data_IF_508918263492
#
_entry.id   IF_508918263492
#
_cell.length_a   1.000
_cell.length_b   1.000
_cell.length_c   1.000
_cell.angle_alpha   90.00
_cell.angle_beta   90.00
_cell.angle_gamma   90.00
#
_symmetry.space_group_name_H-M   'P 1'
#
loop_
_entity.id
_entity.type
_entity.pdbx_description
1 polymer ?
#
# COMPACT_ATOMS: atom_id res chain seq x y z
N UNK A 1 2.77 -14.49 -42.94
CA UNK A 1 1.54 -12.87 -42.80
C UNK A 1 1.91 -12.95 -41.16
N UNK A 2 3.09 -12.74 -40.50
CA UNK A 2 3.00 -12.59 -38.93
C UNK A 2 4.60 -11.61 -38.64
N UNK A 3 4.89 -10.60 -39.60
CA UNK A 3 5.85 -10.14 -39.22
C UNK A 3 5.27 -8.48 -39.64
N UNK A 4 4.25 -8.27 -39.12
CA UNK A 4 4.25 -6.79 -39.09
C UNK A 4 3.42 -6.56 -38.07
N UNK A 5 3.43 -7.76 -37.00
CA UNK A 5 2.65 -7.23 -35.53
C UNK A 5 3.74 -7.10 -34.80
N UNK A 6 5.29 -7.60 -34.87
CA UNK A 6 6.46 -7.28 -33.83
C UNK A 6 6.68 -6.00 -34.42
N UNK A 7 6.54 -5.62 -35.65
CA UNK A 7 7.41 -3.72 -36.02
C UNK A 7 6.31 -3.14 -35.82
N UNK A 8 4.91 -3.81 -35.46
CA UNK A 8 4.18 -2.43 -34.38
C UNK A 8 4.28 -2.31 -32.96
N UNK A 9 4.86 -3.11 -32.41
CA UNK A 9 5.04 -3.60 -31.21
C UNK A 9 6.02 -2.69 -30.76
N UNK A 10 7.13 -2.95 -32.05
CA UNK A 10 8.53 -2.28 -31.43
C UNK A 10 8.54 -0.60 -31.75
N UNK A 11 8.03 -0.60 -33.32
CA UNK A 11 7.29 0.79 -33.11
C UNK A 11 6.69 1.77 -32.19
N UNK A 12 5.96 1.24 -31.24
CA UNK A 12 5.17 1.38 -30.47
C UNK A 12 6.52 2.09 -28.93
N UNK A 13 7.24 0.94 -28.76
CA UNK A 13 8.24 1.24 -28.16
C UNK A 13 9.57 1.90 -28.58
N UNK A 14 9.29 2.10 -29.82
CA UNK A 14 10.60 3.57 -30.06
C UNK A 14 10.49 4.22 -30.56
N UNK A 15 8.84 4.99 -30.75
CA UNK A 15 8.30 6.00 -31.60
C UNK A 15 8.11 6.95 -30.36
N UNK A 16 8.01 6.81 -29.04
CA UNK A 16 8.00 7.37 -27.87
C UNK A 16 9.76 7.41 -27.40
N UNK A 17 10.45 8.18 -28.27
CA UNK A 17 11.94 8.18 -27.30
C UNK A 17 12.28 9.72 -27.16
N UNK A 18 10.97 10.64 -26.79
CA UNK A 18 10.65 11.76 -26.39
C UNK A 18 9.52 11.94 -24.87
N UNK A 19 8.72 10.84 -24.80
CA UNK A 19 8.03 10.72 -23.37
C UNK A 19 9.22 10.04 -22.59
N UNK A 20 10.25 10.86 -22.58
CA UNK A 20 11.22 10.79 -21.34
C UNK A 20 10.18 9.88 -20.24
N UNK A 21 10.83 8.70 -19.42
CA UNK A 21 10.10 8.90 -18.68
C UNK A 21 10.12 9.68 -17.14
N UNK A 22 8.81 10.45 -17.32
CA UNK A 22 8.44 11.48 -16.77
C UNK A 22 8.62 11.19 -15.69
N UNK A 23 9.69 11.47 -14.49
CA UNK A 23 9.77 11.14 -13.36
C UNK A 23 8.39 11.71 -12.79
N UNK A 24 7.10 10.60 -12.61
CA UNK A 24 6.12 10.91 -11.56
C UNK A 24 7.01 9.77 -10.93
N UNK A 25 7.89 10.56 -9.68
CA UNK A 25 7.79 9.96 -8.22
C UNK A 25 6.51 9.31 -8.07
N UNK A 26 6.08 8.54 -8.08
CA UNK A 26 4.96 7.41 -8.09
C UNK A 26 4.38 7.78 -6.15
N UNK A 27 3.37 8.52 -6.02
CA UNK A 27 2.89 9.13 -4.97
C UNK A 27 2.13 8.36 -4.07
N UNK A 28 2.94 7.42 -3.58
CA UNK A 28 2.16 6.19 -3.11
C UNK A 28 3.28 5.51 -2.03
N UNK A 29 2.45 6.48 -0.87
CA UNK A 29 2.88 5.70 0.94
C UNK A 29 2.00 5.16 0.72
N UNK A 30 2.61 3.92 1.34
CA UNK A 30 1.99 2.26 1.92
C UNK A 30 2.81 2.22 3.13
N UNK A 31 1.97 2.01 4.05
CA UNK A 31 2.62 1.33 5.35
C UNK A 31 1.88 0.21 5.50
N UNK A 32 2.16 -0.57 6.58
CA UNK A 32 0.82 -1.67 6.74
C UNK A 32 1.78 -2.48 8.39
N UNK A 33 0.46 -3.28 8.70
CA UNK A 33 0.53 -3.85 10.10
C UNK A 33 1.81 -4.81 9.70
N UNK A 34 3.05 -5.03 11.05
CA UNK A 34 4.01 -5.18 11.06
C UNK A 34 3.63 -6.77 10.87
N UNK A 35 4.26 -7.79 9.94
CA UNK A 35 4.03 -9.08 9.53
C UNK A 35 5.46 -9.71 9.86
N UNK A 36 5.06 -11.38 10.19
CA UNK A 36 6.26 -12.00 10.13
C UNK A 36 6.90 -12.21 8.57
N UNK A 37 8.56 -11.68 8.29
CA UNK A 37 9.07 -12.17 7.30
C UNK A 37 8.91 -13.53 6.74
N UNK A 38 7.38 -14.10 6.02
CA UNK A 38 7.24 -15.04 5.95
C UNK A 38 8.39 -15.91 4.69
N UNK A 39 8.90 -17.09 4.82
CA UNK A 39 9.99 -17.41 3.70
C UNK A 39 8.86 -18.75 3.58
N UNK A 40 9.57 -18.75 1.59
CA UNK A 40 8.36 -20.06 0.94
C UNK A 40 8.55 -21.39 1.79
N UNK A 41 7.47 -22.11 2.92
CA UNK A 41 7.97 -23.26 3.16
C UNK A 41 7.52 -23.07 4.92
N UNK A 42 7.99 -21.76 5.28
CA UNK A 42 7.82 -21.80 6.65
C UNK A 42 6.42 -21.71 6.96
N UNK A 43 5.89 -22.53 8.24
CA UNK A 43 4.83 -22.33 8.91
C UNK A 43 4.66 -20.74 9.68
N UNK A 44 2.98 -20.33 9.68
CA UNK A 44 2.81 -19.04 10.44
C UNK A 44 3.80 -19.34 11.77
N UNK A 45 4.24 -18.46 12.04
CA UNK A 45 4.80 -18.24 13.63
C UNK A 45 3.40 -18.41 14.40
N UNK A 46 3.81 -18.97 15.37
CA UNK A 46 2.66 -19.14 16.41
C UNK A 46 2.66 -18.05 17.46
N UNK A 47 2.35 -16.55 16.91
CA UNK A 47 2.07 -15.94 17.46
C UNK A 47 0.76 -14.99 16.83
N UNK A 48 -0.22 -14.50 17.84
CA UNK A 48 -1.49 -14.17 17.58
C UNK A 48 -1.35 -12.33 17.56
N UNK A 49 -2.38 -11.88 16.62
CA UNK A 49 -2.02 -10.54 16.88
C UNK A 49 -3.64 -10.14 17.59
N UNK A 50 -3.39 -9.58 18.43
CA UNK A 50 -4.54 -9.56 19.55
C UNK A 50 -5.14 -8.10 19.53
N UNK A 51 -4.38 -7.36 19.31
CA UNK A 51 -5.34 -5.59 18.64
C UNK A 51 -4.42 -4.67 17.98
N UNK A 52 -4.75 -3.83 17.49
CA UNK A 52 -3.99 -3.02 16.42
C UNK A 52 -4.74 -1.76 16.88
N UNK A 53 -3.63 -0.59 16.83
CA UNK A 53 -4.18 0.85 17.31
C UNK A 53 -3.44 1.47 16.01
N UNK A 54 -3.83 2.12 15.07
CA UNK A 54 -3.07 3.29 14.30
C UNK A 54 -3.68 4.49 14.20
N UNK A 55 -3.08 5.54 14.27
CA UNK A 55 -2.88 7.10 14.53
C UNK A 55 -2.54 7.45 13.45
N UNK A 56 -3.00 7.92 12.03
CA UNK A 56 -2.57 8.65 11.00
C UNK A 56 -2.80 10.07 11.07
N UNK A 57 -1.42 10.63 11.05
CA UNK A 57 -2.36 12.37 11.14
C UNK A 57 -1.79 13.22 9.65
N UNK A 58 -2.79 13.45 9.18
CA UNK A 58 -2.58 14.13 8.34
C UNK A 58 -2.62 15.43 8.40
N UNK A 59 -1.24 16.79 7.88
CA UNK A 59 -0.94 17.93 8.05
C UNK A 59 -0.73 18.68 6.50
N UNK A 60 -0.82 19.85 6.53
CA UNK A 60 0.06 20.59 5.28
C UNK A 60 1.14 21.12 6.10
N UNK A 61 1.80 21.13 4.87
CA UNK A 61 3.71 21.92 5.09
C UNK A 61 3.74 23.28 4.05
N UNK A 62 4.42 23.75 4.31
CA UNK A 62 4.88 24.76 3.26
C UNK A 62 6.55 24.53 2.94
N UNK A 63 6.43 23.90 2.16
CA UNK A 63 8.04 24.01 1.00
C UNK A 63 7.97 25.32 0.74
N UNK A 64 9.53 26.23 0.75
CA UNK A 64 10.17 26.89 0.58
C UNK A 64 10.64 26.26 -0.88
N UNK A 65 11.10 26.32 -1.76
CA UNK A 65 12.40 25.49 -3.12
C UNK A 65 13.01 27.18 -3.25
N UNK A 66 14.50 26.80 -2.42
CA UNK A 66 15.85 27.17 -2.87
C UNK A 66 16.23 26.33 -3.72
N UNK A 67 15.96 26.78 -5.11
CA UNK A 67 16.57 26.32 -6.03
C UNK A 67 16.39 27.34 -7.58
N UNK A 68 17.41 27.83 -7.99
CA UNK A 68 17.87 28.11 -9.19
C UNK A 68 16.93 28.35 -10.14
N UNK A 69 16.98 30.23 -10.17
CA UNK A 69 16.74 30.77 -10.78
C UNK A 69 14.97 30.61 -11.89
N UNK A 70 13.73 30.90 -10.75
CA UNK A 70 12.65 31.52 -10.93
C UNK A 70 11.89 31.76 -9.85
N UNK A 71 11.24 32.66 -9.33
CA UNK A 71 10.08 32.73 -8.17
C UNK A 71 10.63 32.20 -6.60
N UNK A 72 10.27 32.89 -5.95
CA UNK A 72 9.94 32.21 -4.48
C UNK A 72 8.53 31.83 -4.31
N UNK A 73 8.29 30.75 -5.42
CA UNK A 73 6.98 29.76 -4.75
C UNK A 73 6.93 29.19 -3.67
N UNK A 74 6.39 29.58 -2.60
CA UNK A 74 5.78 29.00 -2.05
C UNK A 74 4.67 27.72 -1.94
N UNK A 75 5.00 26.32 -2.18
CA UNK A 75 4.22 25.41 -2.45
C UNK A 75 3.82 24.82 -1.09
N UNK A 76 2.18 24.42 -1.43
CA UNK A 76 1.70 23.57 0.34
C UNK A 76 1.68 22.15 0.04
N UNK A 77 2.56 21.74 0.86
CA UNK A 77 2.67 19.93 0.90
C UNK A 77 1.85 19.43 2.01
N UNK A 78 1.29 18.12 1.50
CA UNK A 78 0.75 17.08 2.60
C UNK A 78 1.86 16.57 2.99
N UNK A 79 1.60 16.29 4.05
CA UNK A 79 2.54 15.33 5.49
C UNK A 79 2.03 14.39 6.53
N UNK A 80 2.13 13.17 6.12
CA UNK A 80 1.22 11.84 6.93
C UNK A 80 2.71 11.21 8.39
N UNK A 81 2.02 11.35 9.32
CA UNK A 81 2.74 11.25 10.54
C UNK A 81 1.67 9.71 10.92
N UNK A 82 2.75 8.64 10.88
CA UNK A 82 1.61 7.14 10.66
C UNK A 82 2.38 6.68 12.08
N UNK A 83 1.85 6.52 12.93
CA UNK A 83 1.87 5.60 14.52
C UNK A 83 0.86 4.58 14.40
N UNK A 84 1.76 3.90 14.63
CA UNK A 84 1.02 1.88 14.50
C UNK A 84 1.19 1.25 15.98
N UNK A 85 0.59 0.96 16.41
CA UNK A 85 0.73 0.08 17.92
C UNK A 85 -0.15 -0.93 17.50
N UNK A 86 0.92 -2.48 17.79
CA UNK A 86 0.18 -3.71 17.78
C UNK A 86 0.19 -4.82 18.88
N UNK A 87 -0.54 -5.42 19.73
CA UNK A 87 -0.61 -6.46 20.61
C UNK A 87 0.17 -8.13 20.49
N UNK A 88 1.06 -8.43 20.18
CA UNK A 88 1.32 -9.64 19.99
C UNK A 88 1.54 -10.82 21.20
N UNK A 89 0.61 -11.72 20.97
CA UNK A 89 0.99 -12.90 22.22
C UNK A 89 1.24 -14.33 21.03
N UNK A 90 2.25 -14.66 21.89
CA UNK A 90 3.34 -16.14 21.26
C UNK A 90 2.29 -17.53 21.91
N UNK A 91 1.52 -18.43 21.24
CA UNK A 91 0.60 -18.99 21.76
C UNK A 91 1.72 -20.54 21.14
N UNK A 92 2.94 -20.33 20.22
CA UNK A 92 3.43 -21.66 20.15
C UNK A 92 4.65 -21.80 21.02
N UNK A 93 5.86 -22.18 20.31
CA UNK A 93 6.99 -22.90 20.84
C UNK A 93 7.87 -21.68 20.00
N UNK A 94 7.40 -20.24 19.06
CA UNK A 94 8.50 -19.57 18.72
C UNK A 94 9.06 -18.30 19.84
N UNK A 95 10.37 -18.60 19.69
CA UNK A 95 11.08 -17.65 20.69
C UNK A 95 11.28 -16.39 20.29
N UNK A 96 11.80 -16.54 18.56
CA UNK A 96 12.16 -15.40 18.12
C UNK A 96 11.29 -15.51 16.59
N UNK A 97 11.08 -13.82 16.29
CA UNK A 97 10.22 -13.63 15.06
C UNK A 97 11.08 -12.09 14.25
N UNK A 98 11.21 -12.53 13.15
CA UNK A 98 11.55 -10.97 11.96
C UNK A 98 10.38 -10.61 11.60
N UNK A 99 10.43 -9.53 12.12
CA UNK A 99 8.95 -8.51 11.69
C UNK A 99 9.44 -7.75 10.71
N UNK A 100 8.61 -7.43 9.77
CA UNK A 100 9.02 -6.97 8.63
C UNK A 100 7.82 -5.60 8.22
N UNK A 101 7.64 -4.08 7.51
CA UNK A 101 6.55 -3.50 6.98
C UNK A 101 7.28 -2.88 5.49
N UNK A 102 6.70 -2.42 4.61
CA UNK A 102 6.73 -2.30 3.09
C UNK A 102 7.51 -0.82 3.58
N UNK A 103 8.98 -0.61 2.96
CA UNK A 103 9.14 0.67 3.20
C UNK A 103 8.94 1.54 1.69
N UNK A 104 8.28 2.89 1.52
CA UNK A 104 7.92 3.34 0.34
C UNK A 104 9.34 3.87 -0.16
N UNK A 105 9.67 3.32 -1.65
CA UNK A 105 10.07 3.65 -2.17
C UNK A 105 10.45 4.46 -3.37
N UNK A 106 10.61 5.81 -3.65
CA UNK A 106 10.32 6.83 -4.31
C UNK A 106 9.87 6.70 -5.90
N UNK A 107 10.21 4.98 -6.47
CA UNK A 107 9.59 4.78 -7.41
C UNK A 107 9.35 3.56 -7.27
N UNK A 108 8.24 2.65 -8.08
CA UNK A 108 8.73 0.93 -8.59
C UNK A 108 9.82 1.01 -9.13
N UNK A 109 9.88 1.76 -9.96
CA UNK A 109 11.63 1.70 -11.08
C UNK A 109 12.52 1.93 -10.40
N UNK A 110 13.01 2.52 -9.82
CA UNK A 110 13.78 2.97 -8.89
C UNK A 110 14.88 2.15 -8.17
N UNK A 111 14.32 1.48 -7.41
CA UNK A 111 15.26 0.11 -7.41
C UNK A 111 15.66 -1.03 -8.64
N UNK A 112 15.03 -1.03 -9.30
CA UNK A 112 15.29 -1.25 -10.86
C UNK A 112 16.41 -0.21 -12.10
N UNK A 113 16.17 1.01 -12.01
CA UNK A 113 16.78 1.69 -12.72
C UNK A 113 18.68 2.29 -11.72
N UNK A 114 18.48 2.66 -10.75
CA UNK A 114 19.74 3.13 -9.95
C UNK A 114 20.00 2.55 -8.80
N UNK A 115 20.48 1.28 -9.01
CA UNK A 115 21.21 0.15 -8.46
C UNK A 115 22.84 0.64 -7.61
N UNK A 116 22.77 2.58 -7.77
CA UNK A 116 23.75 2.63 -6.91
C UNK A 116 23.33 4.14 -5.87
N UNK A 117 23.31 4.00 -5.03
CA UNK A 117 23.47 5.01 -4.37
C UNK A 117 21.76 5.66 -2.74
N UNK A 118 20.73 4.62 -3.36
CA UNK A 118 19.64 4.28 -2.96
C UNK A 118 19.25 4.44 -0.97
N UNK A 119 20.55 4.20 -0.74
CA UNK A 119 20.48 4.07 1.08
C UNK A 119 20.03 5.75 1.68
N UNK A 120 21.00 6.38 0.98
CA UNK A 120 20.53 7.82 1.34
C UNK A 120 18.72 8.39 1.61
N UNK A 121 18.31 7.77 0.81
CA UNK A 121 16.80 8.24 0.94
C UNK A 121 15.69 7.93 1.03
N UNK A 122 15.79 6.53 1.50
CA UNK A 122 14.58 6.11 2.13
C UNK A 122 14.64 5.94 3.57
N UNK A 123 13.19 6.87 4.67
CA UNK A 123 12.85 6.85 6.07
C UNK A 123 12.82 5.64 6.03
N UNK A 124 13.91 5.40 7.04
CA UNK A 124 13.80 4.33 8.32
C UNK A 124 13.21 4.41 9.37
N UNK A 125 11.66 3.54 9.36
CA UNK A 125 10.90 3.83 10.51
C UNK A 125 11.39 3.55 11.99
N UNK A 126 11.22 4.41 12.51
CA UNK A 126 11.35 4.12 14.22
C UNK A 126 10.56 3.34 14.87
N UNK A 127 11.17 2.01 15.10
CA UNK A 127 10.51 0.93 15.71
C UNK A 127 10.54 0.77 17.10
N UNK A 128 10.02 0.35 18.31
CA UNK A 128 9.91 0.26 19.35
C UNK A 128 9.09 -1.26 19.50
N UNK A 129 10.06 -1.92 20.69
CA UNK A 129 9.28 -3.17 21.38
C UNK A 129 8.98 -2.72 23.14
N UNK A 130 8.01 -2.87 23.21
CA UNK A 130 7.75 -2.85 24.42
C UNK A 130 8.35 -1.13 25.25
N UNK A 131 8.31 -0.48 24.83
CA UNK A 131 8.53 0.98 24.50
C UNK A 131 10.14 1.03 24.65
N UNK A 132 11.36 0.09 23.97
CA UNK A 132 12.16 0.49 23.71
C UNK A 132 12.96 0.59 22.47
N UNK A 133 13.44 1.08 21.62
CA UNK A 133 13.83 1.20 20.31
C UNK A 133 14.91 -0.56 20.18
N UNK A 134 14.39 -0.74 18.80
CA UNK A 134 15.14 -1.94 18.25
C UNK A 134 15.93 -1.24 17.08
N UNK A 135 16.96 -2.29 16.42
CA UNK A 135 17.63 -2.15 15.40
C UNK A 135 16.78 -2.41 14.08
N UNK A 136 16.69 -1.61 13.25
CA UNK A 136 16.06 -2.01 12.15
C UNK A 136 16.77 -1.72 10.73
N UNK A 137 16.62 -2.82 10.13
CA UNK A 137 17.67 -3.45 8.74
C UNK A 137 16.45 -3.51 7.52
N UNK A 138 16.99 -2.36 7.02
CA UNK A 138 16.24 -2.14 5.50
C UNK A 138 16.98 -2.79 4.59
N UNK A 139 16.42 -4.01 4.12
CA UNK A 139 16.09 -5.17 3.06
C UNK A 139 15.90 -5.43 1.78
N UNK A 140 16.32 -5.56 0.89
CA UNK A 140 15.62 -5.12 -0.47
C UNK A 140 15.13 -6.76 -1.55
N UNK A 141 15.67 -7.98 -0.77
CA UNK A 141 15.38 -9.18 -1.23
C UNK A 141 16.24 -9.75 -0.40
N UNK A 142 15.36 -11.12 -0.95
CA UNK A 142 16.17 -12.71 -0.09
C UNK A 142 16.82 -13.66 -1.11
N UNK A 143 17.73 -14.22 -0.71
CA UNK A 143 18.03 -15.80 -1.66
C UNK A 143 18.43 -17.21 -0.32
N UNK A 144 17.54 -18.28 -0.99
CA UNK A 144 18.12 -19.30 -0.54
C UNK A 144 19.57 -19.67 -0.16
N UNK A 145 20.37 -19.80 0.81
CA UNK A 145 21.76 -20.12 0.79
C UNK A 145 22.39 -21.19 0.25
N UNK A 146 21.03 -22.17 -0.12
CA UNK A 146 21.63 -23.39 -0.72
C UNK A 146 21.37 -23.58 -1.99
N UNK A 147 21.35 -22.51 -2.76
CA UNK A 147 21.13 -22.12 -3.96
C UNK A 147 22.04 -21.49 -4.18
N UNK A 148 23.11 -20.96 -3.70
CA UNK A 148 24.72 -20.30 -3.90
C UNK A 148 25.81 -21.37 -3.66
N UNK A 149 26.00 -21.64 -4.83
CA UNK A 149 27.44 -22.83 -5.01
C UNK A 149 28.74 -22.15 -4.13
N UNK A 150 29.33 -22.83 -3.72
CA UNK A 150 30.44 -22.44 -2.89
C UNK A 150 31.39 -21.94 -3.31
N UNK A 151 31.62 -22.04 -4.60
CA UNK A 151 32.18 -20.80 -5.64
C UNK A 151 31.70 -19.40 -5.97
N UNK A 152 30.36 -19.15 -6.01
CA UNK A 152 29.85 -18.10 -6.39
C UNK A 152 29.97 -17.47 -4.92
N UNK A 153 29.97 -17.63 -3.90
CA UNK A 153 29.76 -16.85 -2.76
C UNK A 153 30.25 -15.38 -2.98
N UNK A 154 31.53 -15.39 -2.99
CA UNK A 154 32.43 -14.36 -3.34
C UNK A 154 31.80 -13.29 -4.28
N UNK A 155 31.16 -13.88 -5.26
CA UNK A 155 30.42 -12.92 -6.47
C UNK A 155 28.83 -12.40 -5.65
N UNK A 156 28.70 -13.02 -4.92
CA UNK A 156 27.24 -12.91 -4.41
C UNK A 156 27.12 -11.86 -3.32
N UNK A 157 28.52 -12.31 -2.80
CA UNK A 157 28.88 -11.22 -0.93
C UNK A 157 29.05 -9.86 -1.84
N UNK A 158 30.20 -9.60 -2.59
CA UNK A 158 30.20 -8.48 -3.58
C UNK A 158 29.17 -7.59 -4.64
N UNK A 159 28.42 -8.15 -4.78
CA UNK A 159 27.03 -7.63 -5.33
C UNK A 159 25.73 -7.11 -4.53
N UNK A 160 26.01 -8.11 -3.58
CA UNK A 160 24.10 -7.96 -2.46
C UNK A 160 24.52 -7.02 -1.72
N UNK A 161 25.39 -7.11 -0.91
CA UNK A 161 26.00 -6.38 0.35
C UNK A 161 25.13 -7.12 1.61
N UNK A 162 25.32 -7.91 2.02
CA UNK A 162 24.80 -8.58 2.95
C UNK A 162 24.03 -8.00 4.47
N UNK A 163 23.49 -8.36 5.06
CA UNK A 163 22.58 -7.70 6.31
C UNK A 163 22.96 -8.33 7.32
N UNK A 164 24.10 -9.17 7.65
CA UNK A 164 24.52 -10.13 8.29
C UNK A 164 26.02 -10.31 8.14
N UNK A 165 26.61 -9.67 9.53
CA UNK A 165 28.27 -9.68 9.60
C UNK A 165 28.60 -11.68 9.68
N UNK A 166 28.08 -12.15 9.09
CA UNK A 166 28.39 -13.43 9.05
C UNK A 166 27.58 -14.06 7.84
N UNK A 167 28.13 -15.30 6.86
CA UNK A 167 27.44 -15.91 5.91
C UNK A 167 26.13 -16.51 6.43
N UNK A 168 25.37 -16.90 6.03
CA UNK A 168 23.74 -17.50 6.76
C UNK A 168 24.68 -18.90 6.49
N UNK A 169 24.00 -20.20 7.31
CA UNK A 169 24.13 -21.73 7.12
C UNK A 169 22.76 -22.13 6.02
N UNK A 170 23.84 -23.44 5.68
CA UNK A 170 23.06 -24.02 4.62
C UNK A 170 21.32 -24.19 5.98
N UNK A 171 20.23 -23.96 5.07
CA UNK A 171 18.79 -23.62 4.69
C UNK A 171 18.49 -22.69 5.81
N UNK A 172 19.43 -21.38 5.72
CA UNK A 172 19.03 -20.28 5.90
C UNK A 172 19.11 -19.29 4.43
N UNK A 173 18.62 -17.97 5.21
CA UNK A 173 18.51 -17.19 3.57
C UNK A 173 19.61 -16.09 3.84
N UNK A 174 19.99 -15.80 3.07
CA UNK A 174 21.09 -14.37 2.69
C UNK A 174 19.95 -13.28 2.27
N UNK A 175 19.87 -12.45 3.16
CA UNK A 175 18.85 -11.28 3.29
C UNK A 175 20.13 -10.15 2.62
N UNK A 176 19.93 -9.02 2.01
CA UNK A 176 20.74 -8.21 0.81
C UNK A 176 20.32 -6.76 0.95
N UNK A 177 21.30 -5.86 1.37
CA UNK A 177 21.21 -3.86 0.76
C UNK A 177 20.94 -3.87 -0.34
N UNK A 178 21.72 -4.68 -1.45
CA UNK A 178 21.80 -3.41 -2.40
C UNK A 178 21.77 -4.85 -3.66
N UNK A 179 21.54 -4.68 -4.65
CA UNK A 179 21.73 -5.48 -6.03
C UNK A 179 22.64 -4.31 -7.11
N UNK A 180 23.76 -4.81 -7.49
CA UNK A 180 24.54 -4.37 -8.63
C UNK A 180 24.01 -5.10 -9.56
N UNK A 181 23.21 -4.56 -10.79
CA UNK A 181 23.07 -5.09 -11.81
C UNK A 181 23.94 -4.88 -12.75
N UNK A 182 24.93 -5.96 -13.35
CA UNK A 182 26.14 -5.87 -14.02
C UNK A 182 26.15 -6.96 -15.09
N UNK A 183 25.43 -7.76 -15.22
CA UNK A 183 25.60 -8.67 -15.97
C UNK A 183 23.93 -9.08 -16.59
N UNK A 184 24.24 -8.49 -18.28
CA UNK A 184 22.34 -9.28 -18.37
C UNK A 184 22.62 -10.76 -18.63
N UNK A 185 23.32 -11.66 -18.76
CA UNK A 185 23.44 -13.34 -18.66
C UNK A 185 23.51 -13.54 -17.07
N UNK A 186 23.20 -13.15 -16.20
CA UNK A 186 22.86 -13.11 -14.81
C UNK A 186 20.99 -13.22 -14.79
N UNK A 187 20.35 -13.81 -15.28
CA UNK A 187 18.75 -13.97 -15.16
C UNK A 187 18.42 -14.59 -13.94
N UNK A 188 18.84 -13.96 -12.67
CA UNK A 188 18.81 -14.29 -11.56
C UNK A 188 17.27 -14.30 -11.38
N UNK A 189 16.03 -14.62 -11.07
CA UNK A 189 14.68 -14.50 -10.85
C UNK A 189 14.77 -14.35 -9.70
N UNK A 190 14.97 -12.85 -9.45
CA UNK A 190 15.06 -12.11 -8.03
C UNK A 190 13.55 -13.02 -7.20
N UNK A 191 13.95 -13.55 -6.17
CA UNK A 191 13.42 -14.77 -5.32
C UNK A 191 13.27 -13.49 -4.20
N UNK A 192 11.89 -12.86 -4.01
CA UNK A 192 10.63 -11.68 -3.63
C UNK A 192 11.69 -11.80 -2.14
N UNK A 193 11.37 -10.33 -1.90
CA UNK A 193 10.04 -9.25 -1.77
C UNK A 193 10.63 -8.34 -2.93
N UNK A 194 9.62 -8.09 -3.93
CA UNK A 194 9.75 -7.05 -4.79
C UNK A 194 9.57 -5.48 -4.50
N UNK A 195 9.26 -5.20 -3.27
CA UNK A 195 9.04 -4.48 -2.14
C UNK A 195 10.47 -4.29 -1.64
N UNK A 196 10.93 -2.90 -1.20
CA UNK A 196 12.00 -2.16 0.41
C UNK A 196 11.13 -2.67 1.63
N UNK A 197 12.13 -3.49 2.45
CA UNK A 197 11.54 -3.44 3.74
C UNK A 197 12.09 -3.27 4.73
N UNK A 198 11.89 -2.63 6.03
CA UNK A 198 11.95 -1.92 6.88
C UNK A 198 12.19 -3.78 7.92
N UNK A 199 12.89 -4.25 8.62
CA UNK A 199 12.95 -5.43 9.28
C UNK A 199 13.63 -5.50 10.77
N UNK A 200 12.78 -6.22 11.83
CA UNK A 200 13.61 -6.07 13.08
C UNK A 200 13.41 -7.35 13.80
N UNK A 201 14.06 -7.63 14.69
CA UNK A 201 13.84 -8.70 15.31
C UNK A 201 12.88 -9.02 16.60
N UNK A 202 11.98 -9.94 17.15
CA UNK A 202 11.28 -9.55 18.36
C UNK A 202 11.63 -10.79 19.29
N UNK A 203 12.08 -10.88 20.31
CA UNK A 203 11.83 -12.09 21.11
C UNK A 203 11.05 -12.14 21.77
N UNK A 204 10.16 -13.60 21.87
CA UNK A 204 8.79 -14.37 22.80
C UNK A 204 9.43 -15.16 23.60
N UNK A 205 8.77 -15.11 24.89
CA UNK A 205 8.66 -16.35 25.71
C UNK A 205 7.30 -16.95 25.30
N UNK A 206 7.07 -18.19 25.97
CA UNK A 206 5.43 -18.83 25.31
C UNK A 206 4.73 -17.72 26.55
N UNK A 207 3.51 -17.50 25.92
CA UNK A 207 2.08 -17.15 26.89
C UNK A 207 2.76 -15.57 26.85
N UNK A 208 4.32 -15.15 26.57
CA UNK A 208 4.27 -13.80 26.80
C UNK A 208 3.36 -12.75 25.79
N UNK A 209 3.47 -11.63 25.87
CA UNK A 209 2.21 -10.27 25.36
C UNK A 209 3.40 -9.53 24.74
N UNK A 210 3.69 -8.72 23.43
CA UNK A 210 4.69 -7.94 23.39
C UNK A 210 3.42 -6.30 22.30
N UNK A 211 4.12 -5.58 23.15
CA UNK A 211 4.02 -4.39 22.59
C UNK A 211 4.73 -3.68 21.52
N UNK A 212 4.56 -3.99 20.03
CA UNK A 212 5.16 -3.53 19.31
C UNK A 212 4.86 -2.35 18.34
N UNK A 213 5.64 -0.94 18.14
CA UNK A 213 5.07 0.15 17.83
C UNK A 213 5.81 0.40 16.57
N UNK A 214 5.94 0.79 15.59
CA UNK A 214 6.74 1.95 14.84
C UNK A 214 5.55 3.24 14.58
N UNK A 215 6.99 3.85 14.13
CA UNK A 215 6.51 5.31 13.30
C UNK A 215 7.41 5.68 11.87
N UNK A 216 6.40 6.22 10.85
CA UNK A 216 6.61 6.43 9.88
C UNK A 216 6.22 8.03 9.16
N UNK A 217 7.24 8.61 8.78
CA UNK A 217 6.84 10.34 8.55
C UNK A 217 6.85 9.44 6.56
N UNK A 218 5.89 10.47 6.28
CA UNK A 218 6.01 10.77 4.68
C UNK A 218 5.69 12.21 4.29
N UNK A 219 7.19 12.29 3.99
CA UNK A 219 6.61 13.64 2.97
C UNK A 219 6.99 13.67 1.32
N UNK A 220 5.83 14.54 1.32
CA UNK A 220 5.65 14.53 -0.32
C UNK A 220 6.46 14.89 -1.32
N UNK A 221 7.32 14.24 -2.01
CA UNK A 221 8.40 14.90 -3.38
C UNK A 221 7.19 15.07 -4.15
N UNK A 222 6.96 17.11 -4.30
CA UNK A 222 6.75 17.67 -5.01
C UNK A 222 7.41 17.38 -6.38
N UNK A 223 7.15 16.46 -7.15
CA UNK A 223 7.78 16.41 -8.66
C UNK A 223 7.55 17.59 -9.91
N UNK A 224 6.23 18.36 -9.79
CA UNK A 224 5.50 18.83 -10.21
C UNK A 224 4.44 20.08 -9.47
N UNK A 225 5.29 20.26 -8.21
CA UNK A 225 4.56 21.62 -7.60
C UNK A 225 2.69 21.62 -7.17
N UNK A 226 2.72 20.15 -7.03
CA UNK A 226 0.80 19.88 -7.23
C UNK A 226 0.79 19.36 -5.52
N UNK A 227 -0.35 19.94 -5.02
CA UNK A 227 -0.90 19.59 -3.85
C UNK A 227 -1.94 18.36 -4.11
N UNK A 228 -1.43 16.94 -3.43
CA UNK A 228 -2.19 15.38 -3.90
C UNK A 228 -1.34 14.77 -3.22
N UNK A 229 -1.76 13.56 -2.04
CA UNK A 229 -1.42 12.77 -1.66
C UNK A 229 -2.25 10.97 -1.67
N UNK A 230 -1.40 9.88 -1.72
CA UNK A 230 -1.96 9.04 -1.65
C UNK A 230 -1.39 8.36 -0.78
N UNK A 231 -2.47 7.34 0.02
CA UNK A 231 -1.50 6.49 1.24
C UNK A 231 -2.27 5.43 1.72
N UNK A 232 -2.17 3.99 1.17
CA UNK A 232 -2.65 2.94 1.72
C UNK A 232 -2.14 1.84 2.74
N UNK A 233 -3.17 1.75 3.86
CA UNK A 233 -2.56 0.59 4.54
C UNK A 233 -3.55 -0.39 4.67
N UNK A 234 -2.71 -1.33 4.11
CA UNK A 234 -3.42 -2.80 3.79
C UNK A 234 -3.45 -3.74 5.49
N UNK A 235 -4.35 -4.11 5.65
CA UNK A 235 -4.86 -5.37 6.44
C UNK A 235 -4.36 -6.61 5.87
N UNK A 236 -4.67 -6.77 4.96
CA UNK A 236 -3.90 -8.10 4.48
C UNK A 236 -2.32 -9.06 5.29
N UNK A 237 -1.65 -8.10 5.59
CA UNK A 237 -0.93 -8.43 6.64
C UNK A 237 -0.97 -8.87 7.79
N UNK A 238 -1.98 -8.71 8.20
CA UNK A 238 -2.83 -9.22 9.70
C UNK A 238 -3.17 -10.73 9.27
N UNK A 239 -3.21 -11.44 8.31
CA UNK A 239 -3.28 -12.78 7.95
C UNK A 239 -2.35 -13.61 8.13
N UNK A 240 -1.04 -12.87 7.87
CA UNK A 240 0.03 -13.85 7.92
C UNK A 240 0.76 -13.63 9.34
N UNK A 241 -0.26 -13.16 10.25
CA UNK A 241 -0.64 -13.84 12.19
C UNK A 241 -1.27 -14.93 12.03
N UNK A 242 -1.02 -15.89 13.13
CA UNK A 242 -1.79 -16.73 13.68
C UNK A 242 -3.78 -16.61 13.94
N UNK A 243 -4.47 -16.81 13.10
CA UNK A 243 -5.72 -16.68 13.43
C UNK A 243 -6.34 -15.00 12.77
N UNK A 244 -7.51 -14.39 13.31
CA UNK A 244 -8.09 -13.61 13.14
C UNK A 244 -7.33 -12.20 13.83
N UNK A 245 -7.19 -10.79 13.11
CA UNK A 245 -6.56 -10.10 13.73
C UNK A 245 -8.01 -9.43 14.92
N UNK A 246 -7.54 -8.86 15.95
CA UNK A 246 -8.15 -8.85 17.23
C UNK A 246 -9.51 -7.77 16.92
N UNK A 247 -9.01 -6.95 18.18
CA UNK A 247 -9.49 -5.02 17.91
C UNK A 247 -8.86 -4.50 17.34
N UNK A 248 -8.99 -3.74 16.66
CA UNK A 248 -8.35 -2.92 15.71
C UNK A 248 -9.17 -1.83 15.35
N UNK A 249 -8.78 -0.38 15.59
CA UNK A 249 -9.06 1.10 15.43
C UNK A 249 -7.87 1.62 14.32
N UNK A 250 -8.18 2.21 13.10
CA UNK A 250 -7.70 3.22 12.57
C UNK A 250 -8.20 4.15 12.40
N UNK A 251 -7.64 5.42 12.75
CA UNK A 251 -7.99 6.95 12.80
C UNK A 251 -7.17 7.43 11.86
N UNK A 252 -7.74 8.50 11.11
CA UNK A 252 -6.94 9.38 10.18
C UNK A 252 -7.57 10.57 10.69
N UNK A 253 -6.96 11.30 11.03
CA UNK A 253 -6.92 12.50 11.58
C UNK A 253 -6.50 13.93 10.65
N UNK A 254 -7.43 15.12 10.38
CA UNK A 254 -6.63 15.98 9.58
C UNK A 254 -6.15 17.49 10.13
N UNK A 255 -5.29 17.71 10.88
CA UNK A 255 -5.45 18.98 11.79
C UNK A 255 -5.99 19.99 11.51
N UNK A 256 -5.87 20.83 12.19
CA UNK A 256 -6.55 22.42 11.55
C UNK A 256 -6.04 23.35 10.66
N UNK A 257 -4.96 22.92 9.97
CA UNK A 257 -4.41 23.65 8.53
C UNK A 257 -5.18 23.25 7.39
N UNK A 258 -5.70 22.01 7.62
CA UNK A 258 -6.25 20.79 6.58
C UNK A 258 -8.03 21.53 6.04
N UNK A 259 -7.98 21.29 4.95
CA UNK A 259 -9.40 21.72 4.62
C UNK A 259 -10.20 20.62 3.60
N UNK A 260 -11.17 20.60 4.28
CA UNK A 260 -12.03 19.22 4.38
C UNK A 260 -12.42 19.20 3.00
N UNK A 261 -12.52 19.30 2.28
CA UNK A 261 -12.67 19.06 0.73
C UNK A 261 -11.62 18.59 -0.32
N UNK A 262 -10.42 18.87 0.57
CA UNK A 262 -8.73 18.45 -0.02
C UNK A 262 -8.87 16.75 -0.28
N UNK A 263 -9.57 16.29 0.84
CA UNK A 263 -9.87 14.61 0.72
C UNK A 263 -11.03 14.45 -0.32
N UNK A 264 -10.51 13.86 -1.48
CA UNK A 264 -11.17 13.48 -2.31
C UNK A 264 -11.83 12.00 -2.57
N UNK A 265 -10.81 11.34 -2.09
CA UNK A 265 -11.77 9.81 -1.99
C UNK A 265 -10.90 9.12 -0.78
N UNK A 266 -11.53 8.23 -0.67
CA UNK A 266 -11.15 7.47 0.64
C UNK A 266 -12.05 6.07 1.03
N UNK A 267 -11.55 4.77 1.00
CA UNK A 267 -12.08 3.58 0.67
C UNK A 267 -11.63 3.02 2.41
N UNK A 268 -12.73 1.78 2.37
CA UNK A 268 -12.06 0.56 3.61
C UNK A 268 -12.59 -0.63 2.84
N UNK A 269 -11.89 -0.94 2.23
CA UNK A 269 -12.23 -2.18 1.24
C UNK A 269 -12.21 -3.37 2.33
N UNK A 270 -13.40 -4.15 2.19
CA UNK A 270 -13.72 -4.98 3.14
C UNK A 270 -13.84 -5.25 4.42
N UNK A 271 -13.79 -3.83 5.06
CA UNK A 271 -14.19 -3.26 5.95
C UNK A 271 -15.42 -2.46 6.19
N UNK A 272 -16.06 -2.33 8.02
CA UNK A 272 -16.94 -1.72 7.88
C UNK A 272 -17.32 -0.28 7.25
N UNK A 273 -18.32 0.59 7.24
CA UNK A 273 -18.27 1.44 6.64
C UNK A 273 -17.67 2.64 8.05
N UNK A 274 -16.96 3.94 7.84
CA UNK A 274 -16.40 4.56 8.81
C UNK A 274 -17.11 5.09 9.74
N UNK A 275 -16.31 5.95 10.81
CA UNK A 275 -17.42 7.07 11.00
C UNK A 275 -16.68 8.40 10.74
N UNK A 276 -17.29 9.24 10.16
CA UNK A 276 -16.49 10.98 9.91
C UNK A 276 -16.96 11.57 11.04
N UNK A 277 -16.01 12.31 11.98
CA UNK A 277 -16.75 13.24 13.16
C UNK A 277 -15.67 14.43 12.92
N UNK A 278 -16.19 15.27 12.94
CA UNK A 278 -16.28 16.82 12.89
C UNK A 278 -16.10 17.32 14.36
N UNK A 279 -14.66 17.90 14.51
CA UNK A 279 -14.51 18.69 16.09
C UNK A 279 -14.61 18.12 16.97
N UNK A 280 -13.34 16.28 16.75
CA UNK A 280 -13.82 15.28 17.91
C UNK A 280 -11.97 15.32 18.83
N UNK A 281 -12.27 14.28 19.56
CA UNK A 281 -10.85 13.87 20.09
C UNK A 281 -10.57 12.44 19.84
N UNK A 282 -9.45 12.17 19.55
CA UNK A 282 -8.95 10.55 19.72
C UNK A 282 -9.14 9.95 21.39
N UNK A 283 -10.13 8.92 21.24
CA UNK A 283 -10.42 7.64 22.02
C UNK A 283 -9.81 6.78 21.94
N UNK A 284 -8.61 6.93 22.78
CA UNK A 284 -7.52 5.44 22.92
C UNK A 284 -7.52 4.60 23.97
N UNK A 285 -8.90 4.50 25.19
CA UNK A 285 -8.78 4.17 26.46
C UNK A 285 -9.24 2.69 26.06
N UNK A 286 -9.49 1.89 24.87
CA UNK A 286 -9.62 0.60 24.54
C UNK A 286 -8.37 0.03 24.45
N UNK A 287 -7.95 0.70 23.49
CA UNK A 287 -6.50 -0.26 23.99
C UNK A 287 -5.47 0.15 24.54
N UNK A 288 -5.34 1.10 24.75
CA UNK A 288 -4.28 1.48 26.03
C UNK A 288 -4.80 0.73 27.64
N UNK A 289 -5.92 0.71 27.51
CA UNK A 289 -6.60 -0.73 29.21
C UNK A 289 -6.19 -1.83 28.52
N UNK A 290 -5.71 -2.30 27.30
CA UNK A 290 -5.21 -3.37 27.56
C UNK A 290 -3.58 -3.77 27.91
N UNK A 291 -2.60 -2.70 27.66
CA UNK A 291 -1.32 -2.62 28.44
C UNK A 291 -1.10 -2.98 29.95
N UNK A 292 -0.09 -3.41 30.33
CA UNK A 292 0.41 -3.66 31.57
C UNK A 292 0.61 -2.03 31.88
N UNK A 293 1.46 -1.34 31.41
CA UNK A 293 1.84 0.25 31.47
C UNK A 293 1.77 0.97 30.02
N UNK A 294 0.53 1.47 30.13
CA UNK A 294 -0.23 2.26 28.78
C UNK A 294 1.41 4.10 28.63
N UNK A 295 1.47 4.31 29.63
CA UNK A 295 2.91 5.16 29.71
C UNK A 295 3.73 4.78 28.69
N UNK A 296 4.45 3.20 28.27
CA UNK A 296 4.80 2.94 27.32
C UNK A 296 4.63 2.90 26.52
N UNK A 297 3.77 3.13 25.99
CA UNK A 297 3.23 3.34 24.37
C UNK A 297 3.39 4.40 23.71
N UNK A 298 4.10 4.87 22.77
CA UNK A 298 3.76 6.35 21.82
C UNK A 298 2.28 6.92 21.79
N UNK A 299 1.34 6.31 21.58
CA UNK A 299 0.05 6.48 21.68
C UNK A 299 -0.41 7.23 22.39
N UNK A 300 0.18 6.78 23.71
CA UNK A 300 -0.67 7.32 24.84
C UNK A 300 -0.75 9.03 25.27
N UNK A 301 0.18 9.45 24.51
CA UNK A 301 0.79 10.91 23.97
C UNK A 301 -0.70 11.77 23.35
N UNK A 302 -1.20 10.68 22.53
CA UNK A 302 -2.60 11.10 21.29
C UNK A 302 -3.60 11.14 22.22
N UNK A 303 -3.96 10.16 23.17
CA UNK A 303 -5.47 10.22 23.84
C UNK A 303 -5.27 11.33 23.97
N UNK A 304 -7.14 11.62 23.81
CA UNK A 304 -8.13 13.29 23.92
C UNK A 304 -7.17 14.07 22.88
N UNK A 305 -6.28 13.62 22.08
CA UNK A 305 -5.83 14.50 21.40
C UNK A 305 -7.36 15.25 20.47
N UNK A 306 -7.35 16.67 20.73
CA UNK A 306 -8.59 17.62 19.55
C UNK A 306 -8.20 17.19 18.24
N UNK A 307 -9.30 17.18 17.00
CA UNK A 307 -8.63 17.27 15.48
C UNK A 307 -10.22 17.73 15.18
N UNK A 308 -9.73 19.13 14.12
CA UNK A 308 -10.97 19.46 13.42
C UNK A 308 -11.92 18.26 12.56
N UNK A 309 -11.49 17.20 12.13
CA UNK A 309 -11.80 16.23 11.49
C UNK A 309 -11.17 14.99 11.45
N UNK A 310 -11.76 13.75 11.10
CA UNK A 310 -11.76 13.00 11.66
C UNK A 310 -12.24 11.83 10.96
N UNK A 311 -11.60 10.34 10.51
CA UNK A 311 -11.81 9.31 9.62
C UNK A 311 -11.47 8.10 10.74
N UNK A 312 -12.34 7.15 11.46
CA UNK A 312 -12.02 6.40 12.11
C UNK A 312 -13.09 4.67 11.35
N UNK A 313 -11.75 3.87 11.46
CA UNK A 313 -12.54 2.50 10.75
C UNK A 313 -12.11 1.58 12.65
N UNK A 314 -13.22 1.05 12.65
CA UNK A 314 -13.23 -0.10 14.51
C UNK A 314 -13.47 -1.49 13.15
N UNK A 315 -12.95 -2.45 13.70
CA UNK A 315 -13.12 -3.87 13.19
C UNK A 315 -12.59 -4.64 14.53
N UNK A 316 -13.28 -5.87 15.02
CA UNK A 316 -13.30 -7.04 15.49
C UNK A 316 -13.24 -8.36 15.14
N UNK A 317 -11.79 -9.22 15.61
CA UNK A 317 -12.10 -10.42 15.26
C UNK A 317 -12.04 -10.70 14.00
N UNK A 318 -11.30 -9.42 12.32
CA UNK A 318 -10.99 -9.86 11.48
C UNK A 318 -10.72 -10.41 10.61
N UNK A 319 -10.80 -11.66 9.74
CA UNK A 319 -9.45 -12.44 9.03
C UNK A 319 -9.44 -12.00 7.87
N UNK A 320 -8.30 -11.05 7.71
CA UNK A 320 -8.35 -10.51 6.05
C UNK A 320 -7.59 -11.94 5.56
N UNK A 321 -7.95 -11.35 4.07
CA UNK A 321 -7.03 -12.61 3.02
C UNK A 321 -5.94 -12.34 2.77
N UNK A 322 -4.80 -13.46 2.54
CA UNK A 322 -3.88 -13.30 3.17
C UNK A 322 -2.72 -13.10 1.88
N UNK A 323 -2.03 -12.25 1.98
CA UNK A 323 -0.76 -11.86 0.89
C UNK A 323 0.26 -12.14 1.13
N UNK A 324 1.04 -11.89 0.20
CA UNK A 324 2.65 -11.86 0.25
C UNK A 324 3.13 -10.16 -0.06
N UNK A 325 4.86 -10.44 -0.08
CA UNK A 325 5.45 -9.27 0.22
C UNK A 325 5.32 -8.69 -1.59
N UNK A 326 4.40 -8.27 -1.94
CA UNK A 326 4.33 -8.07 -3.55
C UNK A 326 3.90 -6.79 -3.84
N UNK A 327 4.73 -6.15 -5.30
CA UNK A 327 4.49 -4.95 -5.46
C UNK A 327 2.94 -4.51 -5.77
N UNK A 328 2.57 -5.34 -6.30
CA UNK A 328 1.26 -5.58 -6.95
C UNK A 328 -0.03 -5.49 -6.15
N UNK A 329 0.29 -5.92 -4.49
CA UNK A 329 -0.28 -5.68 -3.45
C UNK A 329 -0.38 -4.71 -2.85
N UNK A 330 0.64 -4.33 -2.81
CA UNK A 330 0.81 -1.92 -2.46
C UNK A 330 0.35 -1.48 -3.24
N UNK A 331 0.54 -1.42 -4.50
CA UNK A 331 0.72 -0.75 -5.29
C UNK A 331 -0.47 -1.03 -6.34
N UNK A 332 -1.56 -1.69 -6.08
CA UNK A 332 -2.77 -1.81 -7.03
C UNK A 332 -3.22 -0.78 -8.11
N UNK A 333 -3.03 0.38 -7.74
CA UNK A 333 -3.49 1.64 -8.43
C UNK A 333 -2.38 2.21 -9.29
N UNK A 334 -1.38 1.35 -9.83
CA UNK A 334 -0.41 1.74 -10.45
C UNK A 334 -1.03 1.39 -12.22
N UNK A 335 -1.07 2.20 -13.10
CA UNK A 335 -1.01 1.82 -14.70
C UNK A 335 -1.14 0.96 -14.70
N UNK A 336 0.40 0.39 -14.72
CA UNK A 336 1.70 -0.49 -14.99
C UNK A 336 0.58 -1.73 -14.64
N UNK A 337 -0.05 -1.94 -13.95
CA UNK A 337 -0.58 -3.28 -13.28
C UNK A 337 -2.16 -2.99 -13.75
N UNK A 338 -2.87 -1.99 -14.08
CA UNK A 338 -3.91 -2.01 -15.11
C UNK A 338 -3.67 -3.19 -16.22
N UNK A 339 -2.72 -2.92 -17.35
CA UNK A 339 -2.15 -3.07 -18.38
C UNK A 339 -2.13 -4.85 -17.98
N UNK A 340 -1.33 -4.56 -17.16
CA UNK A 340 -0.73 -6.64 -16.61
C UNK A 340 -1.81 -7.37 -16.35
N UNK A 341 -2.77 -6.61 -15.63
CA UNK A 341 -3.86 -7.73 -15.36
C UNK A 341 -5.25 -7.65 -16.47
N UNK A 342 -5.03 -6.36 -17.53
CA UNK A 342 -6.14 -6.47 -18.43
C UNK A 342 -5.37 -7.78 -19.46
N UNK A 343 -4.38 -7.94 -19.73
CA UNK A 343 -3.50 -8.97 -20.52
C UNK A 343 -4.02 -10.07 -20.35
N UNK A 344 -3.92 -10.22 -19.15
CA UNK A 344 -4.04 -11.83 -18.11
C UNK A 344 -5.53 -11.96 -18.38
N UNK A 345 -6.28 -10.96 -18.18
CA UNK A 345 -8.03 -10.96 -18.27
C UNK A 345 -8.52 -11.36 -19.11
N UNK A 346 -7.92 -10.96 -20.48
CA UNK A 346 -8.66 -11.01 -21.84
C UNK A 346 -7.83 -12.53 -22.60
N UNK A 347 -6.56 -12.60 -21.79
CA UNK A 347 -6.05 -14.32 -22.71
C UNK A 347 -6.83 -14.95 -21.72
N UNK A 348 -7.11 -15.02 -20.65
CA UNK A 348 -8.20 -16.25 -19.58
C UNK A 348 -9.34 -15.39 -18.76
N UNK A 349 -10.42 -15.14 -19.16
CA UNK A 349 -11.61 -14.57 -18.70
C UNK A 349 -12.43 -15.21 -17.82
N UNK A 350 -12.25 -16.60 -17.82
CA UNK A 350 -12.50 -18.21 -16.77
C UNK A 350 -11.89 -18.01 -15.82
N UNK A 351 -10.22 -17.47 -15.58
CA UNK A 351 -9.77 -17.96 -14.23
C UNK A 351 -10.18 -16.87 -13.60
N UNK A 352 -10.50 -17.96 -11.76
CA UNK A 352 -10.03 -16.96 -10.71
C UNK A 352 -9.04 -15.69 -10.65
N UNK A 353 -9.11 -14.60 -11.42
CA UNK A 353 -8.14 -13.30 -11.07
C UNK A 353 -8.26 -13.41 -9.13
N UNK A 354 -7.26 -13.38 -8.57
CA UNK A 354 -7.34 -13.14 -7.45
C UNK A 354 -6.71 -11.55 -7.39
N UNK A 355 -7.49 -11.01 -7.91
CA UNK A 355 -6.75 -9.32 -7.55
C UNK A 355 -6.67 -8.43 -6.41
N UNK A 356 -5.34 -7.65 -6.55
CA UNK A 356 -5.33 -6.76 -5.42
C UNK A 356 -6.07 -6.02 -5.00
N UNK A 357 -7.01 -6.07 -5.62
CA UNK A 357 -8.24 -5.44 -5.35
C UNK A 357 -9.44 -5.69 -4.06
N UNK A 358 -9.31 -6.62 -4.48
CA UNK A 358 -10.44 -8.07 -3.28
C UNK A 358 -9.84 -7.99 -1.99
N UNK A 359 -8.55 -7.35 -1.36
CA UNK A 359 -7.90 -7.51 -0.32
C UNK A 359 -8.15 -6.38 0.39
N UNK A 360 -8.46 -6.84 2.20
CA UNK A 360 -8.46 -5.60 3.16
C UNK A 360 -7.50 -4.62 3.34
N UNK A 361 -8.16 -2.99 2.63
CA UNK A 361 -7.23 -1.90 3.17
C UNK A 361 -7.99 -0.75 3.42
N UNK A 362 -7.08 0.21 3.80
CA UNK A 362 -8.02 1.88 3.84
C UNK A 362 -6.85 2.39 2.32
N UNK A 363 -7.59 3.17 1.77
CA UNK A 363 -6.69 3.94 0.87
C UNK A 363 -7.57 5.20 0.97
N UNK A 364 -6.32 6.04 1.11
CA UNK A 364 -6.46 7.78 1.08
C UNK A 364 -6.26 8.06 -0.42
N UNK A 365 -7.09 8.97 -0.73
CA UNK A 365 -6.26 10.25 -2.14
C UNK A 365 -6.75 11.52 -1.69
N UNK A 366 -5.87 12.39 -1.36
CA UNK A 366 -5.82 13.93 -0.89
C UNK A 366 -5.41 14.85 -2.41
N UNK A 367 -6.06 15.69 -1.97
CA UNK A 367 -5.94 16.42 -3.68
C UNK A 367 -6.74 18.06 -3.85
N UNK A 368 -6.27 18.77 -4.65
CA UNK A 368 -6.90 19.87 -5.02
C UNK A 368 -7.74 19.68 -6.17
N UNK A 369 -7.67 18.16 -6.96
CA UNK A 369 -8.26 18.07 -8.25
C UNK A 369 -8.96 16.86 -7.85
N UNK A 370 -10.60 16.58 -8.15
CA UNK A 370 -11.15 15.39 -7.29
C UNK A 370 -10.73 14.41 -9.11
N UNK A 371 -10.23 13.20 -8.74
CA UNK A 371 -9.93 11.83 -9.41
C UNK A 371 -11.01 11.39 -10.54
N UNK A 372 -10.23 11.22 -11.64
CA UNK A 372 -11.70 11.22 -12.52
C UNK A 372 -11.05 9.88 -13.33
N UNK A 373 -10.18 8.79 -13.51
CA UNK A 373 -10.10 8.42 -13.91
C UNK A 373 -9.99 6.88 -12.72
N UNK A 374 -11.00 6.29 -13.24
CA UNK A 374 -11.06 4.65 -12.65
C UNK A 374 -11.55 3.80 -13.15
N UNK A 375 -11.68 2.21 -12.83
CA UNK A 375 -11.66 0.76 -13.15
C UNK A 375 -12.54 0.09 -12.80
N UNK A 376 -13.18 -0.37 -13.53
CA UNK A 376 -14.45 -1.84 -13.13
C UNK A 376 -13.86 -2.68 -12.28
N UNK A 377 -14.22 -2.97 -11.34
CA UNK A 377 -12.92 -4.27 -10.90
C UNK A 377 -14.56 -5.66 -10.17
N UNK A 378 -15.21 -5.45 -10.14
CA UNK A 378 -16.46 -6.01 -10.20
C UNK A 378 -16.99 -7.05 -10.91
N UNK A 379 -16.36 -8.40 -10.56
CA UNK A 379 -16.11 -9.74 -11.48
C UNK A 379 -17.19 -9.82 -11.76
N UNK A 380 -18.50 -9.17 -11.62
CA UNK A 380 -20.29 -9.48 -12.02
C UNK A 380 -20.66 -8.35 -12.44
N UNK A 381 -19.78 -7.56 -13.19
CA UNK A 381 -20.58 -6.29 -13.72
C UNK A 381 -20.70 -5.26 -12.63
N UNK A 382 -20.28 -4.11 -13.24
CA UNK A 382 -20.82 -2.64 -12.34
C UNK A 382 -22.02 -1.85 -13.35
N UNK A 383 -23.40 -2.18 -12.71
CA UNK A 383 -24.49 -1.49 -13.19
C UNK A 383 -24.49 -0.14 -13.54
N UNK A 384 -24.55 0.70 -14.63
CA UNK A 384 -24.96 1.84 -14.82
C UNK A 384 -26.06 2.24 -14.39
N UNK A 385 -26.28 3.54 -14.17
CA UNK A 385 -27.65 3.97 -13.68
C UNK A 385 -27.89 5.35 -14.28
N UNK A 386 -29.46 5.48 -15.04
CA UNK A 386 -29.84 6.99 -15.24
C UNK A 386 -29.59 7.97 -14.00
N UNK A 387 -29.90 7.76 -12.65
CA UNK A 387 -29.70 8.79 -11.53
C UNK A 387 -29.02 7.91 -10.42
N UNK A 388 -28.58 8.83 -9.11
CA UNK A 388 -27.51 8.01 -8.48
C UNK A 388 -28.52 7.62 -7.34
N UNK A 389 -29.40 6.25 -8.38
CA UNK A 389 -30.04 5.74 -6.73
C UNK A 389 -29.90 4.19 -7.51
N UNK A 390 -29.98 3.29 -6.27
CA UNK A 390 -29.79 1.76 -6.47
C UNK A 390 -31.31 1.10 -7.05
N UNK A 391 -31.90 1.69 -7.53
CA UNK A 391 -33.34 0.94 -8.13
C UNK A 391 -32.72 0.45 -9.37
N UNK A 392 -32.95 -1.36 -9.35
CA UNK A 392 -33.32 -1.60 -10.67
C UNK A 392 -33.76 -1.06 -11.60
N UNK A 393 -34.92 -0.29 -11.46
CA UNK A 393 -35.54 0.08 -12.97
C UNK A 393 -34.34 1.33 -13.17
N UNK A 394 -33.96 2.02 -12.80
CA UNK A 394 -32.70 3.02 -13.24
C UNK A 394 -31.80 2.42 -13.69
N UNK A 395 -31.46 1.28 -14.21
CA UNK A 395 -29.93 0.87 -14.81
C UNK A 395 -30.34 1.00 -16.34
N UNK A 396 -29.67 1.26 -16.94
CA UNK A 396 -29.54 1.39 -18.04
C UNK A 396 -28.27 0.77 -18.63
N UNK A 397 -27.36 0.11 -18.32
CA UNK A 397 -26.25 -0.44 -18.83
C UNK A 397 -25.45 -1.50 -17.74
N UNK A 398 -24.91 -2.20 -18.21
CA UNK A 398 -23.51 -3.27 -17.13
C UNK A 398 -22.66 -3.55 -18.04
N UNK A 399 -21.33 -2.59 -17.38
CA UNK A 399 -20.08 -2.55 -17.77
C UNK A 399 -19.25 -3.91 -17.26
N UNK A 400 -18.96 -4.54 -18.18
CA UNK A 400 -17.55 -5.92 -17.47
C UNK A 400 -16.61 -5.05 -16.86
N UNK A 401 -15.73 -6.08 -15.70
CA UNK A 401 -14.29 -5.89 -15.40
C UNK A 401 -13.26 -5.17 -16.30
N UNK A 402 -12.63 -4.62 -15.54
CA UNK A 402 -11.43 -4.03 -16.21
C UNK A 402 -11.80 -2.98 -17.49
N UNK A 403 -12.98 -2.58 -17.72
CA UNK A 403 -13.39 -1.28 -18.06
C UNK A 403 -13.32 0.15 -17.72
N UNK A 404 -12.31 0.83 -18.19
CA UNK A 404 -11.69 2.02 -18.07
C UNK A 404 -13.14 2.81 -17.72
N UNK A 405 -13.17 3.91 -17.04
CA UNK A 405 -14.52 5.20 -16.57
C UNK A 405 -13.92 6.49 -16.13
N UNK A 406 -14.40 7.48 -16.88
CA UNK A 406 -13.91 8.30 -16.89
C UNK A 406 -14.97 9.55 -16.07
N UNK A 407 -15.10 9.77 -14.80
CA UNK A 407 -15.50 10.64 -14.17
C UNK A 407 -15.35 12.09 -14.52
N UNK A 408 -16.73 12.74 -14.46
CA UNK A 408 -17.18 14.25 -14.91
C UNK A 408 -17.60 14.83 -13.64
N UNK A 409 -17.72 14.35 -12.26
CA UNK A 409 -18.86 14.59 -11.20
C UNK A 409 -18.71 13.34 -10.44
N UNK A 410 -18.23 13.82 -8.99
CA UNK A 410 -18.27 12.30 -7.77
C UNK A 410 -19.41 12.88 -6.73
N UNK A 411 -20.05 12.49 -6.43
CA UNK A 411 -21.38 13.14 -5.31
C UNK A 411 -21.36 12.13 -4.51
N UNK A 412 -20.32 12.08 -3.15
CA UNK A 412 -20.68 10.85 -2.37
C UNK A 412 -20.11 9.19 -2.59
N UNK A 413 -20.76 8.03 -2.71
CA UNK A 413 -20.32 7.40 -2.90
C UNK A 413 -20.35 7.12 -4.55
N UNK A 414 -21.27 7.85 -4.99
CA UNK A 414 -21.75 7.93 -6.99
C UNK A 414 -20.58 8.77 -7.94
N UNK A 415 -20.24 8.10 -8.90
CA UNK A 415 -19.43 8.80 -10.19
C UNK A 415 -20.67 9.00 -11.07
N UNK A 416 -20.77 9.72 -11.71
CA UNK A 416 -21.24 10.41 -13.09
C UNK A 416 -20.25 10.30 -14.48
N UNK A 417 -20.03 9.12 -14.92
CA UNK A 417 -18.99 9.33 -15.66
C UNK A 417 -19.52 8.99 -17.25
N UNK A 418 -18.52 9.38 -18.29
CA UNK A 418 -18.39 9.08 -19.64
C UNK A 418 -17.62 7.18 -19.79
N UNK A 419 -18.05 6.68 -20.54
CA UNK A 419 -17.47 5.28 -20.35
C UNK A 419 -17.47 4.65 -21.55
N UNK A 420 -15.78 4.35 -21.72
CA UNK A 420 -15.23 3.82 -23.00
C UNK A 420 -14.77 2.46 -23.30
N UNK A 421 -15.87 1.92 -24.00
CA UNK A 421 -15.69 0.17 -24.30
C UNK A 421 -14.71 0.11 -25.03
N UNK A 422 -13.38 -0.54 -25.28
CA UNK A 422 -12.51 -0.46 -26.22
C UNK A 422 -13.08 -1.62 -27.12
N UNK A 423 -13.90 -2.48 -27.28
CA UNK A 423 -14.71 -3.31 -27.94
C UNK A 423 -15.89 -2.77 -28.72
N UNK A 424 -16.45 -1.78 -28.57
CA UNK A 424 -17.59 -1.31 -28.84
C UNK A 424 -17.39 0.42 -28.81
N UNK A 425 -17.84 1.06 -30.20
CA UNK A 425 -17.88 2.38 -30.36
C UNK A 425 -18.89 2.85 -29.78
N UNK A 426 -19.49 2.46 -28.22
CA UNK A 426 -20.90 3.12 -27.65
C UNK A 426 -20.38 3.59 -26.37
N UNK A 427 -20.31 4.96 -26.70
CA UNK A 427 -20.62 5.83 -25.40
C UNK A 427 -21.61 5.67 -24.57
N UNK A 428 -21.74 5.00 -23.58
CA UNK A 428 -22.28 5.50 -22.53
C UNK A 428 -22.30 6.40 -21.28
N UNK A 429 -22.98 7.53 -20.89
CA UNK A 429 -22.98 8.12 -19.98
C UNK A 429 -24.14 7.78 -18.86
N UNK A 430 -23.61 7.85 -17.53
CA UNK A 430 -24.66 7.31 -16.24
C UNK A 430 -23.99 7.54 -15.31
N UNK A 431 -24.85 6.94 -13.89
CA UNK A 431 -24.17 6.66 -12.62
C UNK A 431 -23.92 5.49 -12.52
N UNK A 432 -22.57 5.77 -11.42
CA UNK A 432 -22.07 4.41 -10.92
C UNK A 432 -21.54 4.22 -9.86
N UNK A 433 -22.44 3.25 -8.71
CA UNK A 433 -21.76 3.62 -7.39
C UNK A 433 -20.02 3.06 -7.54
N UNK A 434 -19.31 3.96 -6.75
CA UNK A 434 -18.25 3.06 -6.44
C UNK A 434 -17.46 1.78 -5.61
N UNK A 435 -19.00 1.68 -4.88
CA UNK A 435 -18.67 0.88 -4.08
C UNK A 435 -20.31 0.14 -3.70
N UNK A 436 -20.19 -1.13 -2.47
CA UNK A 436 -21.03 -1.55 -2.03
C UNK A 436 -21.10 -2.24 -0.98
N UNK A 437 -21.57 -2.36 0.12
CA UNK A 437 -22.14 -3.02 1.36
C UNK A 437 -22.60 -4.69 1.27
N UNK A 438 -21.64 -5.53 1.44
CA UNK A 438 -21.82 -6.85 1.43
C UNK A 438 -23.31 -7.55 2.37
N UNK A 439 -23.27 -8.82 2.58
CA UNK A 439 -24.28 -9.07 3.59
C UNK A 439 -23.83 -9.14 5.00
N UNK A 440 -22.96 -8.71 5.13
CA UNK A 440 -21.81 -9.25 6.54
C UNK A 440 -21.54 -7.28 6.65
N UNK A 441 -22.17 -6.35 5.29
CA UNK A 441 -21.55 -5.67 6.18
C UNK A 441 -20.49 -4.86 5.61
N UNK A 442 -19.55 -5.20 5.15
CA UNK A 442 -17.99 -5.00 4.31
C UNK A 442 -18.30 -4.51 3.50
N UNK A 443 -17.31 -3.14 3.17
CA UNK A 443 -17.49 -2.69 1.38
C UNK A 443 -16.80 -3.69 0.63
N UNK A 444 -17.01 -4.13 -0.66
CA UNK A 444 -16.95 -4.35 -1.88
C UNK A 444 -16.99 -3.06 -3.07
N UNK A 445 -15.83 -3.42 -3.59
CA UNK A 445 -15.26 -2.32 -4.76
C UNK A 445 -16.17 -2.69 -6.42
N UNK A 446 -16.84 -1.36 -6.43
CA UNK A 446 -17.37 -2.14 -7.99
C UNK A 446 -16.19 -1.28 -8.83
N UNK A 447 -15.16 0.20 -8.46
CA UNK A 447 -14.84 0.81 -8.69
C UNK A 447 -13.41 1.63 -8.33
N UNK A 448 -12.30 1.27 -8.55
CA UNK A 448 -11.00 1.28 -8.36
C UNK A 448 -10.57 2.89 -8.59
N UNK A 449 -9.86 3.69 -7.97
CA UNK A 449 -9.39 5.10 -8.59
C UNK A 449 -7.60 4.32 -9.10
N UNK A 450 -7.22 4.75 -10.66
CA UNK A 450 -6.15 4.55 -11.37
C UNK A 450 -5.55 6.14 -10.76
N UNK A 451 -4.30 6.16 -10.47
CA UNK A 451 -3.53 7.31 -10.80
C UNK A 451 -2.78 7.15 -12.06
N UNK A 452 -3.04 7.26 -12.84
CA UNK A 452 -2.20 7.91 -14.14
C UNK A 452 -1.72 8.91 -14.27
N UNK A 453 -0.56 8.59 -15.16
CA UNK A 453 0.16 10.18 -15.98
C UNK A 453 -0.30 10.73 -16.98
N UNK A 454 -1.74 11.48 -16.29
CA UNK A 454 -2.62 12.54 -17.41
C UNK A 454 -2.04 13.81 -17.37
N UNK A 455 -1.30 14.35 -18.29
CA UNK A 455 -0.84 15.25 -18.51
C UNK A 455 -0.23 15.61 -20.05
#
# INVERSE_FOLDING_TARGET
MHRNSWLILTAILFAFPGYIFADAGYMASVTSGASPLMISGTEHPGIEMSAEEVVILISTDILVREAWEVSDEQTEIYKADIYSSFLFTNTGEADRVLMAIPVESATPTVPWVYGQGIDSTLFTPVVMVDGQPVEVKLIYGYYPADDIDSGQWNEVLDKLDPVYDSLPQSSQFLFFRNYVYSDPDYSVDFIQPKVALACWEVSFNSGQQRLVEYHEEYEMTSDYGMKTFRLTYPLFTGATWKGPIGEGKISVIMDSSFVRDDLQYYLGILLPEPEEIENGSLDLENFLSRLENPQISQLADFNNLEFSYGIIWEFNNFEPIPSGFSYQDYYMDSEIFYYTAFDSYIDTPNHELSPPWFKSRIYLYLGEVSPHWFIAVNEQGVPVYSQPDQSSVNIIDTIGPMTSVEAFEIDDNWIKAEIHEHDTDNEIKGWIPLYYYNEDGLLEVNLILIIGTDY
#
